data_IF_667129981776
#
_entry.id   IF_667129981776
#
_cell.length_a   1.000
_cell.length_b   1.000
_cell.length_c   1.000
_cell.angle_alpha   90.00
_cell.angle_beta   90.00
_cell.angle_gamma   90.00
#
_symmetry.space_group_name_H-M   'P 1'
#
loop_
_entity.id
_entity.type
_entity.pdbx_description
1 polymer ?
#
# COMPACT_ATOMS: atom_id res chain seq x y z
N UNK A 1 -17.68 -9.42 -8.14
CA UNK A 1 -18.21 -8.77 -7.05
C UNK A 1 -16.89 -8.39 -5.97
N UNK A 2 -16.57 -7.30 -5.59
CA UNK A 2 -15.89 -6.05 -5.20
C UNK A 2 -15.73 -5.86 -3.69
N UNK A 3 -15.52 -5.99 -2.95
CA UNK A 3 -15.85 -4.99 -1.54
C UNK A 3 -15.35 -3.38 -1.42
N UNK A 4 -16.13 -2.94 -1.10
CA UNK A 4 -15.92 -0.86 -1.36
C UNK A 4 -14.58 -0.75 -0.72
N UNK A 5 -14.45 -1.38 0.60
CA UNK A 5 -13.22 -1.18 1.40
C UNK A 5 -11.96 -2.01 0.81
N UNK A 6 -12.23 -2.95 0.77
CA UNK A 6 -10.78 -3.76 -0.65
C UNK A 6 -10.99 -3.02 -1.74
N UNK A 7 -11.80 -2.53 -2.51
CA UNK A 7 -11.25 -1.33 -3.93
C UNK A 7 -10.98 -0.02 -3.58
N UNK A 8 -11.11 0.60 -2.33
CA UNK A 8 -10.19 1.42 -1.70
C UNK A 8 -8.95 1.44 -1.72
N UNK A 9 -8.24 0.16 -1.31
CA UNK A 9 -6.91 0.33 -1.32
C UNK A 9 -6.32 0.05 -2.68
N UNK A 10 -6.92 -0.03 -3.84
CA UNK A 10 -6.54 0.08 -5.27
C UNK A 10 -5.58 0.81 -5.37
N UNK A 11 -4.62 1.12 -6.28
CA UNK A 11 -4.25 2.56 -6.88
C UNK A 11 -5.11 3.19 -7.88
N UNK A 12 -5.68 4.32 -8.14
CA UNK A 12 -6.75 4.85 -8.90
C UNK A 12 -6.16 4.67 -10.12
N UNK A 13 -7.37 3.78 -10.35
CA UNK A 13 -7.61 3.00 -12.21
C UNK A 13 -8.44 4.21 -13.15
N UNK A 14 -7.93 4.08 -14.40
CA UNK A 14 -8.61 4.90 -15.03
C UNK A 14 -9.73 4.22 -15.54
N UNK A 15 -10.90 5.38 -15.61
CA UNK A 15 -12.29 4.69 -16.11
C UNK A 15 -12.07 5.28 -17.29
N UNK A 16 -12.93 4.49 -17.98
CA UNK A 16 -13.20 4.30 -19.23
C UNK A 16 -14.86 4.56 -19.66
N UNK A 17 -15.37 4.59 -20.81
CA UNK A 17 -16.34 4.60 -21.08
C UNK A 17 -16.69 2.61 -21.42
N UNK A 18 -17.83 2.03 -21.21
CA UNK A 18 -18.65 1.03 -20.97
C UNK A 18 -18.39 0.18 -22.31
N UNK A 19 -18.20 0.95 -23.34
CA UNK A 19 -18.45 0.79 -24.48
C UNK A 19 -16.88 -0.05 -24.81
N UNK A 20 -15.97 0.56 -24.64
CA UNK A 20 -14.46 0.21 -24.99
C UNK A 20 -13.86 -0.88 -23.81
N UNK A 21 -14.59 -0.63 -22.63
CA UNK A 21 -13.88 -1.47 -21.34
C UNK A 21 -13.51 -2.88 -21.42
N UNK A 22 -12.64 -3.32 -20.85
CA UNK A 22 -12.54 -4.85 -20.71
C UNK A 22 -13.08 -5.79 -20.01
N UNK A 23 -12.61 -4.59 -18.74
CA UNK A 23 -13.21 -5.02 -17.13
C UNK A 23 -14.33 -4.18 -16.10
N UNK A 24 -15.33 -4.82 -15.84
CA UNK A 24 -16.37 -4.28 -15.19
C UNK A 24 -16.25 -4.41 -13.57
N UNK A 25 -16.07 -3.06 -12.89
CA UNK A 25 -15.48 -2.94 -11.28
C UNK A 25 -16.70 -3.27 -10.94
N UNK A 26 -17.70 -4.07 -10.07
CA UNK A 26 -18.93 -4.21 -9.60
C UNK A 26 -18.33 -4.00 -8.34
N UNK A 27 -18.91 -2.65 -7.40
CA UNK A 27 -18.15 -2.50 -6.11
C UNK A 27 -19.57 -2.17 -5.30
N UNK A 28 -19.41 -3.10 -4.14
CA UNK A 28 -20.29 -3.41 -3.48
C UNK A 28 -19.85 -3.11 -2.14
N UNK A 29 -20.71 -2.24 -1.18
CA UNK A 29 -20.81 -2.02 0.22
C UNK A 29 -21.79 -2.65 1.18
N UNK A 30 -21.26 -3.18 2.27
CA UNK A 30 -21.88 -3.89 3.51
C UNK A 30 -22.48 -2.98 4.23
N UNK A 31 -24.17 -2.46 4.07
CA UNK A 31 -24.99 -1.57 4.85
C UNK A 31 -26.03 -2.03 6.03
N UNK A 32 -25.45 -1.99 7.19
CA UNK A 32 -26.87 -2.21 8.38
C UNK A 32 -27.82 -2.24 7.99
N UNK A 33 -28.79 -2.70 8.09
CA UNK A 33 -30.65 -2.77 8.32
C UNK A 33 -31.12 -2.88 9.36
N UNK A 34 -31.18 -1.30 10.14
CA UNK A 34 -31.86 -0.93 11.05
C UNK A 34 -33.22 -1.58 11.48
N UNK A 35 -34.22 -2.11 10.56
CA UNK A 35 -34.74 -2.97 10.88
C UNK A 35 -34.94 -4.71 11.12
N UNK A 36 -33.97 -4.97 10.63
CA UNK A 36 -33.70 -6.13 10.53
C UNK A 36 -32.65 -6.98 11.07
N UNK A 37 -31.96 -6.17 11.86
CA UNK A 37 -30.54 -6.44 12.54
C UNK A 37 -29.81 -7.74 11.39
N UNK A 38 -29.80 -7.43 10.70
CA UNK A 38 -28.75 -8.07 8.83
C UNK A 38 -28.41 -7.06 8.36
N UNK A 39 -26.97 -7.65 7.85
CA UNK A 39 -26.54 -6.60 6.92
C UNK A 39 -26.85 -6.81 5.44
N UNK A 40 -26.99 -5.56 4.35
CA UNK A 40 -27.44 -5.72 2.97
C UNK A 40 -26.37 -5.29 2.13
N UNK A 41 -26.24 -5.98 0.92
CA UNK A 41 -25.22 -5.84 0.31
C UNK A 41 -25.86 -4.77 -0.79
N UNK A 42 -25.25 -3.57 -0.76
CA UNK A 42 -25.37 -1.96 -1.37
C UNK A 42 -24.86 -2.76 -2.52
N UNK A 43 -25.06 -2.08 -3.80
CA UNK A 43 -24.47 -1.58 -5.22
C UNK A 43 -24.00 -0.34 -4.81
N UNK A 44 -22.72 -0.30 -4.61
CA UNK A 44 -22.06 1.29 -4.65
C UNK A 44 -22.09 2.11 -6.07
N UNK A 45 -20.72 0.92 -6.89
CA UNK A 45 -20.52 2.14 -8.12
C UNK A 45 -20.19 0.49 -9.25
N UNK A 46 -20.18 0.97 -10.18
CA UNK A 46 -20.00 0.24 -11.10
C UNK A 46 -18.40 1.23 -12.18
N UNK A 47 -17.56 0.70 -11.98
CA UNK A 47 -16.42 1.19 -12.72
C UNK A 47 -16.07 0.11 -14.22
N UNK A 48 -15.40 1.26 -15.13
CA UNK A 48 -14.90 0.58 -16.29
C UNK A 48 -13.75 0.78 -16.75
N UNK A 49 -12.86 0.08 -17.13
CA UNK A 49 -11.34 0.10 -17.09
C UNK A 49 -11.25 -0.64 -18.41
N UNK A 50 -10.05 -0.49 -18.62
CA UNK A 50 -9.04 -1.37 -19.99
C UNK A 50 -8.14 -2.41 -19.30
N UNK A 51 -8.46 -3.53 -19.55
CA UNK A 51 -7.64 -4.51 -18.65
C UNK A 51 -6.01 -4.39 -19.23
N UNK A 52 -5.47 -3.28 -19.65
CA UNK A 52 -3.86 -3.39 -19.70
C UNK A 52 -3.68 -2.10 -19.10
N UNK A 53 -4.35 -1.01 -19.08
CA UNK A 53 -4.27 0.12 -17.85
C UNK A 53 -4.67 -0.36 -16.59
N UNK A 54 -5.49 -1.52 -16.40
CA UNK A 54 -5.50 -1.81 -14.89
C UNK A 54 -4.97 -2.52 -14.01
N UNK A 55 -4.41 -3.24 -15.48
CA UNK A 55 -3.04 -4.31 -14.49
C UNK A 55 -2.05 -3.85 -14.73
N UNK A 56 -1.29 -2.47 -15.39
CA UNK A 56 -0.21 -1.61 -15.49
C UNK A 56 0.08 -1.09 -13.69
N UNK A 57 -1.07 -0.17 -13.76
CA UNK A 57 -1.43 0.26 -12.52
C UNK A 57 -1.41 -0.39 -11.45
N UNK A 58 -2.60 -1.80 -11.40
CA UNK A 58 -2.08 -2.48 -10.12
C UNK A 58 -0.64 -3.16 -10.04
N UNK A 59 0.19 -3.39 -10.89
CA UNK A 59 1.58 -4.67 -10.84
C UNK A 59 2.97 -3.54 -11.01
N UNK A 60 2.67 -2.23 -11.05
CA UNK A 60 3.76 -1.36 -10.92
C UNK A 60 4.09 -0.34 -9.56
N UNK A 61 4.52 -0.71 -8.55
CA UNK A 61 4.73 -0.25 -7.14
C UNK A 61 5.93 0.95 -8.00
N UNK A 62 5.02 1.68 -6.78
CA UNK A 62 5.85 2.89 -7.03
C UNK A 62 6.55 3.40 -5.93
N UNK A 63 7.81 4.21 -6.05
CA UNK A 63 9.33 4.05 -4.88
C UNK A 63 8.24 5.10 -3.79
N UNK A 64 8.21 4.66 -2.98
CA UNK A 64 7.59 6.10 -1.72
C UNK A 64 8.41 6.91 -1.25
N UNK A 65 8.21 7.73 -0.14
CA UNK A 65 8.95 8.97 -0.08
C UNK A 65 10.75 8.53 0.42
N UNK A 66 11.30 9.07 -0.59
CA UNK A 66 13.15 9.09 0.26
C UNK A 66 13.48 8.76 1.15
N UNK A 67 12.59 10.27 2.28
CA UNK A 67 12.84 10.57 3.51
C UNK A 67 12.17 9.33 4.26
N UNK A 68 11.36 8.83 4.43
CA UNK A 68 10.69 7.52 5.49
C UNK A 68 11.79 6.65 5.16
N UNK A 69 12.57 6.45 3.91
CA UNK A 69 13.49 5.29 4.03
C UNK A 69 14.87 5.49 4.60
N UNK A 70 15.23 6.61 5.02
CA UNK A 70 16.33 7.28 4.99
C UNK A 70 16.19 7.49 6.58
N UNK A 71 14.73 7.64 7.34
CA UNK A 71 14.58 7.81 8.44
C UNK A 71 14.90 6.42 9.10
N UNK A 72 13.79 5.72 8.57
CA UNK A 72 14.22 3.74 9.23
C UNK A 72 15.52 3.76 9.09
N UNK A 73 16.35 4.01 7.79
CA UNK A 73 17.86 3.14 7.99
C UNK A 73 18.80 3.83 9.22
N UNK A 74 18.50 5.00 9.59
CA UNK A 74 18.94 6.19 10.49
C UNK A 74 19.08 5.25 11.43
N UNK A 75 17.56 5.08 11.56
CA UNK A 75 16.70 4.30 13.01
C UNK A 75 17.83 3.15 13.35
N UNK A 76 18.21 2.15 12.30
CA UNK A 76 18.62 0.72 12.44
C UNK A 76 20.16 1.08 12.65
N UNK A 77 20.62 1.64 11.96
CA UNK A 77 22.32 2.24 12.41
C UNK A 77 22.42 2.82 13.64
N UNK A 78 21.63 3.96 14.16
CA UNK A 78 21.65 4.06 15.47
C UNK A 78 20.97 2.67 16.44
N UNK A 79 20.86 1.84 16.39
CA UNK A 79 20.28 0.75 16.91
C UNK A 79 21.97 0.24 17.32
N UNK A 80 22.42 0.09 15.66
CA UNK A 80 23.83 -0.69 15.90
C UNK A 80 24.53 -0.05 17.19
N UNK A 81 24.89 1.16 16.47
CA UNK A 81 26.13 1.59 17.28
C UNK A 81 25.76 1.86 18.74
N UNK A 82 24.36 1.26 19.16
CA UNK A 82 23.67 1.28 20.55
C UNK A 82 24.07 0.17 21.60
N UNK A 83 24.21 -0.56 20.28
CA UNK A 83 24.57 -2.06 20.93
C UNK A 83 25.98 -2.43 21.12
N UNK A 84 26.91 -1.76 20.67
CA UNK A 84 28.38 -2.30 20.81
C UNK A 84 29.18 -1.34 21.76
N UNK A 85 30.04 -1.66 22.93
CA UNK A 85 30.83 -0.97 23.78
C UNK A 85 32.33 -1.78 22.79
N UNK A 86 31.70 -1.94 21.65
CA UNK A 86 32.94 -2.73 20.59
C UNK A 86 34.09 -1.77 20.01
N UNK A 87 33.04 -0.61 19.72
CA UNK A 87 33.91 0.08 18.49
C UNK A 87 34.87 1.19 18.95
N UNK A 88 34.60 1.13 20.02
CA UNK A 88 35.82 1.78 21.18
C UNK A 88 37.26 1.26 21.19
N UNK A 89 37.37 -0.23 21.41
CA UNK A 89 38.09 -0.92 22.05
C UNK A 89 39.26 -1.02 20.36
N UNK A 90 38.25 -1.05 19.17
CA UNK A 90 38.97 -1.17 17.85
C UNK A 90 40.13 0.13 17.40
N UNK A 91 39.70 1.24 17.94
CA UNK A 91 40.64 2.73 18.05
C UNK A 91 41.12 2.82 18.59
N UNK A 92 41.11 1.86 19.77
CA UNK A 92 42.30 2.49 21.22
C UNK A 92 43.55 1.10 20.92
N UNK A 93 43.03 0.38 19.85
CA UNK A 93 44.44 -0.49 19.42
C UNK A 93 45.31 0.22 18.28
N UNK A 94 44.88 1.14 17.46
CA UNK A 94 45.44 1.69 16.17
C UNK A 94 46.02 2.86 16.55
N UNK A 95 45.37 3.75 18.16
CA UNK A 95 46.40 4.38 18.67
C UNK A 95 47.63 4.31 19.26
N UNK A 96 48.51 3.11 19.54
CA UNK A 96 49.37 2.77 20.26
C UNK A 96 50.65 2.09 19.21
N UNK A 97 50.48 2.00 17.87
CA UNK A 97 51.39 1.43 17.00
C UNK A 97 52.04 3.01 16.63
#
# INVERSE_FOLDING_TARGET
MTDRKFFSTLPELEEVDRARADIAWLVYDLVRDENNDCFKLTHHRTLYTEFESALDTITKTEAGPVEGFMKVLQEKLNKLKKSEPIADSILAQEALE
#
